data_IF_142571668133
#
_entry.id   IF_142571668133
#
_cell.length_a   1.000
_cell.length_b   1.000
_cell.length_c   1.000
_cell.angle_alpha   90.00
_cell.angle_beta   90.00
_cell.angle_gamma   90.00
#
_symmetry.space_group_name_H-M   'P 1'
#
loop_
_entity.id
_entity.type
_entity.pdbx_description
1 polymer ?
#
# COMPACT_ATOMS: atom_id res chain seq x y z
N UNK A 1 1.58 -2.28 36.88
CA UNK A 1 0.57 -1.10 36.55
C UNK A 1 -0.11 -0.66 37.46
N UNK A 2 -0.14 0.90 37.45
CA UNK A 2 -0.78 1.30 38.39
C UNK A 2 -2.06 1.64 38.18
N UNK A 3 -3.11 1.64 39.22
CA UNK A 3 -4.55 0.97 39.02
C UNK A 3 -5.22 2.39 38.06
N UNK A 4 -4.61 3.60 38.15
CA UNK A 4 -5.12 5.41 37.19
C UNK A 4 -5.07 4.97 35.94
N UNK A 5 -4.21 3.63 35.30
CA UNK A 5 -3.45 3.39 34.05
C UNK A 5 -4.38 3.13 33.44
N UNK A 6 -4.91 1.51 34.17
CA UNK A 6 -6.02 1.22 34.24
C UNK A 6 -7.13 1.34 33.89
N UNK A 7 -7.75 2.41 34.24
CA UNK A 7 -9.17 3.13 34.58
C UNK A 7 -8.78 4.20 33.23
N UNK A 8 -7.82 4.67 32.77
CA UNK A 8 -7.62 5.77 31.51
C UNK A 8 -8.33 4.72 30.37
N UNK A 9 -7.15 3.76 30.10
CA UNK A 9 -7.29 3.00 29.03
C UNK A 9 -8.97 2.37 28.85
N UNK A 10 -9.93 1.65 29.85
CA UNK A 10 -10.70 1.23 30.02
C UNK A 10 -12.09 2.45 29.39
N UNK A 11 -11.58 3.81 30.20
CA UNK A 11 -12.48 5.09 29.83
C UNK A 11 -12.46 5.19 28.08
N UNK A 12 -10.99 5.67 27.99
CA UNK A 12 -10.34 5.62 26.27
C UNK A 12 -11.52 4.51 25.04
N UNK A 13 -11.06 3.46 26.11
CA UNK A 13 -12.09 2.32 24.47
C UNK A 13 -13.43 2.31 24.61
N UNK A 14 -13.98 2.63 25.80
CA UNK A 14 -15.25 3.02 25.68
C UNK A 14 -15.98 4.06 25.17
N UNK A 15 -15.08 5.34 25.18
CA UNK A 15 -15.72 5.99 24.54
C UNK A 15 -15.50 6.43 22.94
N UNK A 16 -14.36 5.29 22.42
CA UNK A 16 -14.58 5.05 20.79
C UNK A 16 -15.56 4.17 20.66
N UNK A 17 -16.05 2.93 21.44
CA UNK A 17 -16.87 2.25 20.96
C UNK A 17 -18.40 2.53 20.65
N UNK A 18 -18.68 3.67 22.02
CA UNK A 18 -19.76 4.61 21.63
C UNK A 18 -19.78 5.60 20.29
N UNK A 19 -18.51 6.22 20.38
CA UNK A 19 -18.41 6.77 18.96
C UNK A 19 -18.92 6.42 17.53
N UNK A 20 -18.33 5.22 17.68
CA UNK A 20 -18.22 4.26 16.77
C UNK A 20 -19.94 4.16 16.17
N UNK A 21 -20.63 3.45 17.44
CA UNK A 21 -21.74 3.09 17.06
C UNK A 21 -22.87 4.21 16.45
N UNK A 22 -22.67 5.44 17.22
CA UNK A 22 -23.39 6.91 16.90
C UNK A 22 -23.31 6.88 15.24
N UNK A 23 -21.94 6.53 14.79
CA UNK A 23 -21.87 6.98 13.80
C UNK A 23 -22.40 6.14 12.42
N UNK A 24 -22.39 4.88 12.90
CA UNK A 24 -23.35 3.97 11.62
C UNK A 24 -25.06 3.86 12.24
N UNK A 25 -25.19 4.43 13.30
CA UNK A 25 -26.58 4.45 13.20
C UNK A 25 -26.93 5.68 12.16
N UNK A 26 -26.35 6.81 12.29
CA UNK A 26 -27.00 8.01 11.50
C UNK A 26 -27.01 8.18 9.89
N UNK A 27 -26.20 7.07 9.17
CA UNK A 27 -26.03 7.31 7.62
C UNK A 27 -27.24 6.02 7.35
N UNK A 28 -28.04 5.33 7.99
CA UNK A 28 -29.30 4.59 7.07
C UNK A 28 -30.34 5.69 7.34
N UNK A 29 -30.72 6.59 6.30
CA UNK A 29 -31.99 6.85 6.45
C UNK A 29 -31.66 8.17 5.12
N UNK A 30 -32.11 7.72 4.12
CA UNK A 30 -33.05 8.77 2.97
C UNK A 30 -33.14 7.59 1.78
N UNK A 31 -34.09 7.07 1.77
CA UNK A 31 -35.06 6.93 0.40
C UNK A 31 -36.78 7.12 0.45
N UNK A 32 -37.07 8.21 0.01
CA UNK A 32 -38.53 8.52 0.00
C UNK A 32 -38.92 8.18 -1.48
N UNK A 33 -39.99 7.27 -1.19
CA UNK A 33 -40.58 6.47 -2.56
C UNK A 33 -42.39 6.79 -2.15
N UNK A 34 -43.02 7.46 -3.05
CA UNK A 34 -44.04 8.36 -2.99
C UNK A 34 -45.05 7.03 -3.47
N UNK A 35 -46.41 6.84 -3.02
CA UNK A 35 -46.68 6.36 -3.45
C UNK A 35 -47.79 6.92 -4.45
N UNK A 36 -48.35 6.19 -6.04
CA UNK A 36 -49.31 6.40 -6.50
C UNK A 36 -50.50 5.68 -6.63
N UNK A 37 -51.77 5.31 -6.40
CA UNK A 37 -52.85 5.12 -7.13
C UNK A 37 -53.71 5.39 -7.86
N UNK A 38 -53.70 4.86 -9.10
CA UNK A 38 -55.14 4.52 -9.68
C UNK A 38 -55.57 3.93 -10.72
N UNK A 39 -56.38 2.99 -10.43
CA UNK A 39 -57.55 2.73 -11.64
C UNK A 39 -57.20 1.38 -12.56
N UNK A 40 -58.04 0.21 -12.85
CA UNK A 40 -58.19 -0.22 -13.64
C UNK A 40 -59.09 -0.43 -14.75
N UNK A 41 -58.46 -1.14 -15.73
CA UNK A 41 -59.73 -1.15 -17.38
C UNK A 41 -59.04 -2.57 -17.61
N UNK A 42 -59.59 -3.49 -17.64
CA UNK A 42 -59.59 -4.57 -18.59
C UNK A 42 -59.35 -4.82 -19.88
N UNK A 43 -58.70 -6.15 -20.08
CA UNK A 43 -58.43 -6.89 -21.66
C UNK A 43 -57.70 -6.59 -22.84
N UNK A 44 -57.36 -7.90 -23.25
CA UNK A 44 -57.01 -9.08 -23.31
C UNK A 44 -55.57 -9.86 -23.74
N UNK A 45 -55.49 -11.11 -22.87
CA UNK A 45 -54.23 -12.43 -23.15
C UNK A 45 -53.26 -11.77 -24.63
N UNK A 46 -52.48 -12.04 -24.09
CA UNK A 46 -51.25 -12.79 -25.48
C UNK A 46 -50.18 -13.42 -25.01
N UNK A 47 -50.22 -14.63 -25.14
CA UNK A 47 -49.97 -15.57 -24.51
C UNK A 47 -48.05 -15.46 -25.09
N UNK A 48 -46.93 -15.32 -24.42
CA UNK A 48 -45.48 -14.90 -24.79
C UNK A 48 -44.75 -15.69 -24.20
N UNK A 49 -43.89 -17.13 -24.45
CA UNK A 49 -43.57 -18.36 -23.94
C UNK A 49 -42.29 -17.53 -23.04
N UNK A 50 -41.98 -17.99 -22.09
CA UNK A 50 -41.04 -17.89 -21.07
C UNK A 50 -39.70 -18.91 -21.90
N UNK A 51 -38.58 -18.52 -22.12
CA UNK A 51 -37.53 -18.94 -22.65
C UNK A 51 -36.68 -19.05 -21.14
N UNK A 52 -36.96 -20.23 -20.58
CA UNK A 52 -35.48 -19.91 -19.25
C UNK A 52 -34.11 -20.32 -19.73
N UNK A 53 -33.07 -19.03 -20.34
CA UNK A 53 -31.69 -19.17 -19.96
C UNK A 53 -31.24 -19.54 -18.61
N UNK A 54 -31.03 -20.76 -18.23
CA UNK A 54 -29.97 -21.22 -16.79
C UNK A 54 -28.53 -21.19 -17.68
N UNK A 55 -28.40 -19.58 -17.48
CA UNK A 55 -26.70 -19.63 -16.93
C UNK A 55 -25.96 -20.46 -16.34
N UNK A 56 -25.56 -21.16 -16.43
CA UNK A 56 -24.22 -21.68 -15.62
C UNK A 56 -23.08 -20.79 -15.64
N UNK A 57 -22.83 -20.16 -14.72
CA UNK A 57 -21.72 -19.64 -13.94
C UNK A 57 -20.90 -21.04 -13.60
N UNK A 58 -19.81 -21.00 -14.09
CA UNK A 58 -18.86 -21.93 -14.22
C UNK A 58 -17.76 -20.92 -12.96
N UNK A 59 -17.59 -21.51 -11.86
CA UNK A 59 -16.93 -20.72 -10.86
C UNK A 59 -15.26 -21.20 -11.65
N UNK A 60 -14.68 -21.05 -12.56
CA UNK A 60 -13.45 -21.38 -12.89
C UNK A 60 -12.56 -20.62 -11.40
N UNK A 61 -12.08 -20.99 -10.76
CA UNK A 61 -11.31 -20.69 -9.26
C UNK A 61 -9.74 -21.12 -10.30
N UNK A 62 -9.56 -20.14 -11.14
CA UNK A 62 -8.06 -19.45 -11.57
C UNK A 62 -7.04 -19.43 -10.24
N UNK A 63 -6.30 -20.28 -10.12
CA UNK A 63 -4.95 -19.73 -9.33
C UNK A 63 -4.39 -18.84 -9.70
N UNK A 64 -4.13 -17.46 -9.73
CA UNK A 64 -3.28 -16.77 -9.82
C UNK A 64 -1.99 -16.75 -9.66
N UNK A 65 -0.64 -17.21 -10.36
CA UNK A 65 0.67 -17.54 -10.43
C UNK A 65 0.66 -16.03 -10.81
N UNK A 66 1.97 -16.00 -9.51
CA UNK A 66 2.70 -14.69 -9.67
C UNK A 66 4.10 -14.58 -10.33
N UNK A 67 4.46 -13.79 -10.45
CA UNK A 67 5.86 -13.83 -11.52
C UNK A 67 7.06 -14.47 -10.54
N UNK A 68 7.73 -15.08 -11.67
CA UNK A 68 9.08 -15.25 -10.91
C UNK A 68 9.69 -14.10 -9.92
N UNK A 69 10.26 -14.84 -8.53
CA UNK A 69 10.62 -14.03 -7.80
C UNK A 69 10.23 -13.10 -6.87
N UNK A 70 8.50 -13.48 -7.17
CA UNK A 70 7.84 -12.40 -6.20
C UNK A 70 7.63 -13.09 -4.80
N UNK A 71 7.00 -12.18 -4.19
CA UNK A 71 6.53 -12.44 -2.99
C UNK A 71 5.28 -11.90 -2.62
N UNK A 72 4.07 -13.11 -2.35
CA UNK A 72 3.20 -12.46 -2.18
C UNK A 72 2.82 -11.76 -0.66
N UNK A 73 2.33 -10.43 -0.86
CA UNK A 73 2.03 -9.74 0.23
C UNK A 73 1.23 -9.70 1.18
N UNK A 74 1.21 -9.82 2.91
CA UNK A 74 0.17 -9.79 3.42
C UNK A 74 -1.17 -8.87 3.20
N UNK A 75 -2.56 -9.60 3.05
CA UNK A 75 -3.64 -8.69 2.82
C UNK A 75 -5.08 -9.04 3.13
N UNK A 76 -6.14 -8.75 3.17
CA UNK A 76 -7.12 -8.69 3.05
C UNK A 76 -8.42 -8.79 2.12
N UNK A 77 -8.88 -9.85 1.38
CA UNK A 77 -9.51 -9.36 0.38
C UNK A 77 -10.94 -9.11 0.41
N UNK A 78 -11.33 -9.27 1.79
CA UNK A 78 -13.07 -8.86 1.78
C UNK A 78 -12.90 -7.05 1.75
N UNK A 79 -11.93 -6.30 2.63
CA UNK A 79 -12.17 -5.03 2.68
C UNK A 79 -10.50 -4.43 1.59
N UNK A 80 -10.33 -5.13 0.85
CA UNK A 80 -9.74 -4.83 -0.08
C UNK A 80 -8.25 -4.14 0.22
N UNK A 81 -7.73 -4.62 1.42
CA UNK A 81 -6.24 -4.05 1.98
C UNK A 81 -5.55 -4.45 1.89
N UNK A 82 -3.87 -4.17 1.46
CA UNK A 82 -2.99 -4.79 1.39
C UNK A 82 -2.19 -4.27 2.71
N UNK A 83 -1.46 -4.92 3.19
CA UNK A 83 -0.25 -4.68 4.78
C UNK A 83 1.28 -4.46 4.17
N UNK A 84 1.81 -3.47 4.15
CA UNK A 84 3.15 -3.44 3.61
C UNK A 84 4.05 -3.14 4.74
N UNK A 85 4.59 -4.09 5.23
CA UNK A 85 5.32 -3.82 6.32
C UNK A 85 6.99 -3.59 5.22
N UNK A 86 7.51 -2.51 6.65
CA UNK A 86 8.93 -1.78 6.03
C UNK A 86 9.37 -1.71 7.35
N UNK A 87 11.25 -2.06 7.36
CA UNK A 87 11.74 -2.31 8.00
C UNK A 87 13.19 -1.39 7.92
N UNK A 88 13.45 -0.14 8.23
CA UNK A 88 14.94 0.91 8.12
C UNK A 88 15.55 -0.42 9.08
N UNK A 89 16.57 -1.14 8.24
CA UNK A 89 17.54 -2.03 8.76
C UNK A 89 18.78 -1.59 9.53
N UNK A 90 19.21 -1.98 10.31
CA UNK A 90 20.53 -1.87 10.41
C UNK A 90 21.55 -2.57 10.05
N UNK A 91 21.25 -3.73 9.77
CA UNK A 91 22.11 -4.83 8.69
C UNK A 91 21.97 -4.37 6.87
N UNK A 92 20.97 -3.18 6.49
CA UNK A 92 20.95 -2.72 5.16
C UNK A 92 22.00 -1.47 5.02
N UNK A 93 22.25 -1.24 3.62
CA UNK A 93 22.76 0.34 3.49
C UNK A 93 22.18 1.15 4.07
N UNK A 94 22.64 2.26 4.71
CA UNK A 94 22.15 3.22 4.96
C UNK A 94 21.08 4.04 5.09
N UNK A 95 20.41 4.18 3.99
CA UNK A 95 18.95 4.24 3.53
C UNK A 95 18.43 3.47 2.96
N UNK A 96 17.42 2.64 3.59
CA UNK A 96 17.23 1.54 3.25
C UNK A 96 15.69 1.39 3.89
N UNK A 97 14.40 0.60 2.70
CA UNK A 97 13.27 -0.01 3.77
C UNK A 97 13.97 -1.60 3.31
N UNK A 98 13.38 -2.73 4.47
CA UNK A 98 13.72 -4.11 4.31
C UNK A 98 14.91 -4.45 3.41
N UNK A 99 16.12 -3.66 3.42
CA UNK A 99 17.57 -4.05 3.41
C UNK A 99 17.86 -3.67 1.90
N UNK A 100 17.02 -2.94 1.15
CA UNK A 100 16.56 -2.17 0.02
C UNK A 100 17.00 -0.91 0.00
N UNK A 101 17.66 -0.46 -1.22
CA UNK A 101 18.07 0.94 -1.57
C UNK A 101 17.47 1.11 -3.02
N UNK A 102 17.32 2.51 -3.52
CA UNK A 102 17.39 3.10 -4.93
C UNK A 102 16.56 1.98 -5.54
N UNK A 103 14.82 1.36 -5.01
CA UNK A 103 13.77 1.26 -5.80
C UNK A 103 14.07 -0.30 -6.45
N UNK A 104 15.44 -1.17 -5.64
CA UNK A 104 15.28 -2.48 -6.17
C UNK A 104 14.15 -3.48 -5.72
N UNK A 105 13.70 -2.59 -4.44
CA UNK A 105 12.51 -3.29 -4.31
C UNK A 105 11.21 -3.02 -5.04
N UNK A 106 10.10 -3.57 -5.39
CA UNK A 106 9.24 -3.00 -6.51
C UNK A 106 7.75 -3.62 -5.78
N UNK A 107 6.43 -3.26 -5.58
CA UNK A 107 5.56 -3.43 -4.80
C UNK A 107 4.58 -3.22 -5.37
N UNK A 108 3.89 -4.34 -5.62
CA UNK A 108 2.44 -4.13 -7.14
C UNK A 108 0.94 -4.56 -6.20
N UNK A 109 0.46 -3.65 -5.95
CA UNK A 109 -0.93 -3.73 -5.80
C UNK A 109 -2.29 -3.44 -6.51
N UNK A 110 -3.06 -4.14 -6.32
CA UNK A 110 -4.11 -3.96 -7.31
C UNK A 110 -5.31 -2.49 -6.91
N UNK A 111 -5.64 -2.19 -8.27
CA UNK A 111 -6.10 -0.72 -7.87
C UNK A 111 -7.30 -0.77 -7.48
N UNK A 112 -7.63 0.40 -6.73
CA UNK A 112 -9.10 0.58 -5.93
C UNK A 112 -8.70 -0.02 -4.60
N UNK A 113 -7.47 -0.93 -3.87
CA UNK A 113 -7.42 -1.01 -2.58
C UNK A 113 -6.92 -0.25 -2.02
N UNK A 114 -6.93 -0.58 -0.79
CA UNK A 114 -6.34 0.30 0.46
C UNK A 114 -5.05 0.05 0.77
N UNK A 115 -4.05 1.08 0.80
CA UNK A 115 -2.81 0.93 1.40
C UNK A 115 -1.83 0.80 2.79
N UNK A 116 -1.96 -0.03 3.68
CA UNK A 116 -1.57 -0.06 4.97
C UNK A 116 -0.37 -0.07 4.88
N UNK A 117 0.48 0.78 5.43
CA UNK A 117 2.36 0.89 5.81
C UNK A 117 2.21 0.56 6.83
N UNK A 118 3.07 0.16 7.06
CA UNK A 118 3.46 0.15 8.63
C UNK A 118 5.18 -0.29 8.52
N UNK A 119 5.59 1.16 9.55
CA UNK A 119 7.46 1.46 9.10
C UNK A 119 7.86 1.08 10.86
N UNK A 120 8.68 0.32 11.04
CA UNK A 120 9.51 0.08 11.90
C UNK A 120 10.56 0.57 11.70
N UNK A 121 11.33 1.20 12.84
CA UNK A 121 12.90 1.75 12.50
C UNK A 121 13.71 0.89 13.58
N UNK A 122 14.68 0.47 12.89
CA UNK A 122 15.52 0.16 13.68
C UNK A 122 16.86 0.75 13.49
N UNK A 123 17.10 1.58 13.26
CA UNK A 123 18.34 2.54 12.72
C UNK A 123 18.38 3.55 14.20
N UNK A 124 19.59 4.07 14.65
CA UNK A 124 19.05 5.66 15.48
C UNK A 124 18.96 6.72 15.11
N UNK A 125 18.79 6.75 14.05
CA UNK A 125 18.18 7.90 13.29
C UNK A 125 16.54 8.13 13.28
N UNK A 126 15.50 9.15 13.16
CA UNK A 126 14.30 8.94 12.18
C UNK A 126 14.13 8.79 11.45
N UNK A 127 13.41 8.12 11.02
CA UNK A 127 12.85 7.93 9.27
C UNK A 127 11.27 7.71 9.44
N UNK A 128 10.57 8.10 8.16
CA UNK A 128 9.11 8.11 7.89
C UNK A 128 9.19 7.15 6.77
N UNK A 129 7.94 7.20 6.34
CA UNK A 129 7.71 6.44 4.95
C UNK A 129 6.70 7.19 4.53
N UNK A 130 6.50 7.61 3.15
CA UNK A 130 5.73 9.06 2.08
C UNK A 130 5.19 7.80 1.30
N UNK A 131 3.99 7.84 1.17
CA UNK A 131 3.24 7.54 -0.40
C UNK A 131 3.34 8.50 -1.08
N UNK A 132 4.41 8.74 -2.41
CA UNK A 132 4.37 10.01 -3.24
C UNK A 132 3.75 9.50 -4.69
N UNK A 133 2.69 10.17 -5.22
CA UNK A 133 2.37 10.15 -6.36
C UNK A 133 3.91 11.09 -6.91
N UNK A 134 4.60 10.42 -8.38
CA UNK A 134 5.83 10.40 -8.78
C UNK A 134 5.67 11.31 -9.91
N UNK A 135 6.03 12.43 -10.07
CA UNK A 135 6.58 13.47 -11.32
C UNK A 135 7.74 13.15 -11.94
N UNK A 136 8.65 12.22 -11.12
CA UNK A 136 10.16 11.66 -11.70
C UNK A 136 10.59 10.49 -11.66
N UNK A 137 11.27 9.88 -12.41
CA UNK A 137 11.50 8.74 -12.97
C UNK A 137 12.50 7.69 -11.03
N UNK A 138 12.89 8.81 -10.36
CA UNK A 138 14.05 8.51 -9.41
C UNK A 138 13.76 9.83 -8.70
N UNK A 139 13.68 9.45 -7.00
CA UNK A 139 13.51 10.79 -6.20
C UNK A 139 15.34 11.50 -6.74
N UNK A 140 15.48 12.57 -7.08
CA UNK A 140 16.41 13.62 -7.47
C UNK A 140 16.58 14.99 -6.75
N UNK A 141 15.84 15.45 -6.13
CA UNK A 141 15.73 16.55 -4.81
C UNK A 141 15.79 15.69 -3.65
N UNK A 142 16.39 16.89 -2.94
CA UNK A 142 16.52 16.99 -1.05
C UNK A 142 15.20 16.88 -0.33
N UNK A 143 14.14 17.36 -0.98
CA UNK A 143 13.22 17.05 -0.43
C UNK A 143 12.04 16.65 -2.05
N UNK A 144 11.25 15.38 -1.32
CA UNK A 144 10.42 14.56 -2.26
C UNK A 144 9.11 14.99 -2.85
N UNK A 145 8.70 16.65 -2.43
CA UNK A 145 7.77 17.36 -2.86
C UNK A 145 8.26 17.95 -3.84
N UNK A 146 9.36 17.97 -4.46
CA UNK A 146 10.22 18.66 -5.54
C UNK A 146 9.90 17.25 -6.72
N UNK A 147 10.47 16.21 -6.44
CA UNK A 147 9.76 15.00 -7.79
C UNK A 147 8.32 14.46 -7.51
N UNK A 148 7.83 15.09 -6.51
CA UNK A 148 6.03 14.68 -6.83
C UNK A 148 5.14 15.02 -5.48
N UNK A 149 3.79 14.25 -5.15
CA UNK A 149 2.91 14.88 -4.50
C UNK A 149 3.00 14.10 -3.33
N UNK A 150 2.95 14.14 -2.17
CA UNK A 150 2.85 13.57 -0.97
C UNK A 150 1.32 13.25 -0.86
N UNK A 151 0.91 11.74 -0.64
CA UNK A 151 -0.58 11.39 -0.88
C UNK A 151 -0.64 11.23 0.61
N UNK A 152 0.34 9.97 1.54
CA UNK A 152 0.41 9.25 2.68
C UNK A 152 1.48 9.77 3.44
N UNK A 153 1.33 9.95 4.88
CA UNK A 153 2.52 10.38 5.90
C UNK A 153 2.22 9.49 6.99
N UNK A 154 3.82 8.58 7.06
CA UNK A 154 3.78 7.50 8.15
C UNK A 154 4.95 8.17 9.00
N UNK A 155 4.93 8.12 9.83
CA UNK A 155 5.69 8.27 11.37
C UNK A 155 6.06 10.05 11.06
N UNK A 156 5.60 11.02 10.35
CA UNK A 156 5.25 12.05 10.71
C UNK A 156 4.06 13.15 9.84
N UNK A 157 4.16 13.94 9.59
CA UNK A 157 2.71 15.34 9.32
C UNK A 157 3.64 15.53 8.16
N UNK A 158 2.69 16.91 7.16
CA UNK A 158 2.70 17.62 6.28
C UNK A 158 3.41 18.98 6.81
N UNK A 159 3.46 19.23 7.81
CA UNK A 159 4.71 20.10 8.45
C UNK A 159 5.71 20.11 8.99
N UNK A 160 5.98 19.25 8.86
CA UNK A 160 7.72 18.53 9.39
C UNK A 160 8.29 16.97 8.85
N UNK A 161 7.68 16.19 7.78
CA UNK A 161 8.43 15.08 7.37
C UNK A 161 9.43 15.35 6.55
N UNK A 162 10.35 16.51 6.48
CA UNK A 162 11.32 16.76 5.91
C UNK A 162 12.08 16.47 7.17
N UNK A 163 12.31 16.56 8.82
CA UNK A 163 12.84 16.28 9.67
C UNK A 163 12.22 15.79 10.36
N UNK A 164 10.98 15.02 10.61
CA UNK A 164 10.87 14.07 11.70
C UNK A 164 10.61 12.67 11.42
N UNK A 165 10.07 12.02 12.16
CA UNK A 165 9.96 10.30 11.73
C UNK A 165 9.37 9.51 12.89
N UNK A 166 9.95 8.32 12.62
CA UNK A 166 9.70 7.29 13.11
C UNK A 166 11.03 7.05 14.11
N UNK A 167 11.42 7.62 15.50
CA UNK A 167 12.59 7.47 15.99
C UNK A 167 12.85 5.57 16.48
N UNK A 168 14.43 6.19 16.93
CA UNK A 168 14.61 4.09 16.66
C UNK A 168 13.72 3.63 17.77
N UNK A 169 13.78 1.99 17.19
CA UNK A 169 12.67 1.05 18.04
C UNK A 169 11.61 1.54 17.63
N UNK A 170 10.96 2.57 17.14
CA UNK A 170 9.54 3.04 17.11
C UNK A 170 9.39 2.20 15.90
N UNK A 171 7.88 2.32 15.94
CA UNK A 171 7.06 1.67 15.17
C UNK A 171 5.69 2.87 14.85
N UNK A 172 5.08 3.28 13.16
CA UNK A 172 4.29 4.06 13.02
C UNK A 172 3.38 3.34 11.73
N UNK A 173 2.09 3.71 11.54
CA UNK A 173 1.28 3.01 10.47
C UNK A 173 0.11 4.29 9.75
N UNK A 174 0.10 4.40 8.85
CA UNK A 174 -0.86 4.77 8.26
C UNK A 174 -1.60 4.24 6.98
N UNK A 175 -3.04 4.43 6.70
CA UNK A 175 -3.07 3.77 5.12
C UNK A 175 -4.09 5.37 4.48
N UNK A 176 -3.53 4.27 3.30
CA UNK A 176 -4.15 5.73 2.25
C UNK A 176 -5.58 4.24 1.56
N UNK A 177 -6.77 4.97 1.34
CA UNK A 177 -7.86 4.06 0.65
C UNK A 177 -7.99 4.68 -0.36
N UNK A 178 -8.43 3.30 -1.27
CA UNK A 178 -8.87 3.43 -2.98
C UNK A 178 -8.02 4.11 -3.69
N UNK A 179 -6.51 3.60 -3.37
CA UNK A 179 -5.31 4.21 -4.52
C UNK A 179 -5.71 3.91 -5.99
N UNK A 180 -5.34 4.69 -6.59
CA UNK A 180 -6.09 5.08 -7.74
C UNK A 180 -4.51 4.12 -8.65
N UNK A 181 -4.56 3.53 -9.75
CA UNK A 181 -3.64 3.13 -10.75
C UNK A 181 -2.83 4.63 -11.28
N UNK A 182 -1.74 3.62 -11.06
CA UNK A 182 -0.40 4.72 -11.26
C UNK A 182 1.12 4.09 -10.58
N UNK A 183 1.74 5.15 -11.13
CA UNK A 183 3.21 5.00 -10.27
C UNK A 183 3.66 5.74 -8.87
N UNK A 184 4.17 5.20 -8.44
CA UNK A 184 4.45 5.59 -7.07
C UNK A 184 5.87 5.77 -6.22
N UNK A 185 6.19 6.11 -5.29
CA UNK A 185 6.97 5.96 -4.20
C UNK A 185 7.01 5.22 -2.81
N UNK A 186 7.32 4.58 -2.15
CA UNK A 186 7.32 4.55 -0.83
C UNK A 186 8.72 5.40 -0.63
N UNK A 187 8.72 6.50 0.03
CA UNK A 187 10.27 7.56 0.05
C UNK A 187 9.88 7.79 1.40
N UNK A 188 11.47 8.06 2.47
CA UNK A 188 11.64 8.44 2.99
C UNK A 188 11.92 10.18 2.62
N UNK A 189 10.93 10.74 3.37
CA UNK A 189 10.75 12.71 3.66
C UNK A 189 11.59 13.16 4.15
N UNK A 190 12.62 12.54 4.95
CA UNK A 190 14.10 13.08 5.70
C UNK A 190 14.79 13.86 4.65
N UNK A 191 14.98 14.89 4.57
CA UNK A 191 16.02 15.72 3.57
C UNK A 191 16.91 14.81 3.65
N UNK A 192 17.11 14.89 2.02
CA UNK A 192 17.93 13.75 1.17
C UNK A 192 18.19 12.55 1.52
N UNK A 193 17.27 11.76 2.45
CA UNK A 193 17.71 10.54 2.49
C UNK A 193 16.46 9.97 1.29
N UNK A 194 16.41 10.12 0.91
CA UNK A 194 14.94 9.39 -0.79
C UNK A 194 15.87 9.56 -1.89
N UNK A 195 16.73 10.85 -1.96
CA UNK A 195 17.50 10.75 -3.51
C UNK A 195 18.93 10.05 -3.08
N UNK A 196 19.13 9.74 -1.67
CA UNK A 196 20.24 9.21 -1.27
C UNK A 196 19.66 7.23 -1.40
N UNK A 197 18.79 6.88 -1.62
CA UNK A 197 18.35 5.84 -1.63
C UNK A 197 17.06 5.31 -1.10
N UNK A 198 16.86 5.79 -0.07
CA UNK A 198 15.88 5.13 0.70
C UNK A 198 14.36 5.60 0.36
N UNK A 199 14.00 4.77 -0.57
CA UNK A 199 12.37 4.47 -1.18
C UNK A 199 12.62 3.31 -2.17
N UNK A 200 11.30 2.67 -2.32
CA UNK A 200 10.86 1.41 -2.84
C UNK A 200 9.88 1.78 -4.40
N UNK A 201 9.69 1.22 -5.21
CA UNK A 201 8.61 1.65 -5.86
C UNK A 201 7.13 1.21 -5.27
N UNK A 202 6.05 1.92 -5.93
CA UNK A 202 5.00 1.38 -5.72
C UNK A 202 4.17 1.18 -6.69
N UNK A 203 3.88 0.88 -7.38
CA UNK A 203 3.07 0.16 -8.57
C UNK A 203 1.90 -0.24 -8.29
N UNK A 204 0.99 0.59 -8.64
CA UNK A 204 -0.86 0.40 -8.88
C UNK A 204 -1.41 -0.24 -10.33
N UNK A 205 -2.03 -1.24 -10.38
CA UNK A 205 -2.40 -1.65 -11.68
C UNK A 205 -3.46 -2.23 -11.54
N UNK A 206 -4.77 -2.08 -12.96
CA UNK A 206 -5.84 -3.26 -12.95
C UNK A 206 -5.46 -4.24 -13.01
N UNK A 207 -4.29 -5.12 -14.14
CA UNK A 207 -3.94 -6.20 -13.92
C UNK A 207 -3.46 -7.04 -12.59
N UNK A 208 -3.19 -6.53 -11.63
CA UNK A 208 -2.79 -6.88 -10.34
C UNK A 208 -4.25 -7.34 -9.46
N UNK A 209 -4.04 -8.53 -9.31
CA UNK A 209 -5.26 -9.22 -8.68
C UNK A 209 -4.99 -9.82 -7.02
N UNK A 210 -3.95 -10.18 -6.66
CA UNK A 210 -2.97 -10.54 -5.62
C UNK A 210 -1.71 -9.60 -5.62
N UNK A 211 -1.51 -8.76 -4.41
CA UNK A 211 -0.72 -8.04 -3.96
C UNK A 211 0.40 -8.77 -3.89
N UNK A 212 1.63 -7.94 -4.28
CA UNK A 212 2.91 -8.92 -4.55
C UNK A 212 3.70 -8.06 -4.21
N UNK A 213 5.20 -8.68 -3.84
CA UNK A 213 6.85 -7.61 -3.84
C UNK A 213 7.66 -8.47 -4.44
N UNK A 214 8.43 -7.62 -5.83
CA UNK A 214 9.80 -8.23 -5.82
C UNK A 214 11.05 -7.64 -5.85
N UNK A 215 12.27 -7.79 -5.05
CA UNK A 215 13.23 -7.90 -4.87
C UNK A 215 14.34 -7.95 -6.10
N UNK A 216 14.75 -6.73 -6.73
CA UNK A 216 15.75 -7.22 -7.44
C UNK A 216 17.34 -7.26 -7.08
N UNK A 217 17.70 -8.72 -6.97
CA UNK A 217 19.38 -8.33 -6.45
C UNK A 217 19.94 -7.31 -7.30
N UNK A 218 20.88 -6.78 -6.84
CA UNK A 218 22.03 -5.74 -7.13
C UNK A 218 22.46 -6.55 -7.93
N UNK A 219 22.90 -6.34 -9.55
CA UNK A 219 23.81 -7.38 -10.21
C UNK A 219 25.45 -7.01 -9.32
N UNK A 220 25.55 -8.17 -8.62
CA UNK A 220 26.80 -8.49 -8.14
C UNK A 220 27.13 -8.37 -9.89
N UNK A 221 28.16 -7.49 -10.33
CA UNK A 221 29.09 -7.44 -10.88
C UNK A 221 30.53 -8.28 -10.61
N UNK A 222 30.03 -9.43 -10.88
CA UNK A 222 31.60 -10.83 -11.40
C UNK A 222 32.14 -10.22 -12.06
N UNK A 223 33.44 -9.48 -12.48
CA UNK A 223 34.19 -8.95 -12.75
C UNK A 223 35.23 -10.48 -12.93
N UNK A 224 34.59 -11.38 -14.09
CA UNK A 224 35.39 -12.61 -14.23
C UNK A 224 36.50 -11.74 -14.94
N UNK A 225 37.82 -11.42 -14.31
CA UNK A 225 38.30 -11.46 -14.63
C UNK A 225 39.53 -12.64 -15.00
N UNK A 226 39.07 -12.94 -16.51
CA UNK A 226 39.62 -14.21 -17.17
C UNK A 226 41.07 -13.19 -17.46
N UNK A 227 42.50 -13.86 -16.33
CA UNK A 227 43.23 -13.96 -16.81
C UNK A 227 43.83 -14.76 -18.03
N UNK A 228 44.00 -13.93 -19.15
CA UNK A 228 44.90 -14.61 -20.10
C UNK A 228 46.18 -14.26 -20.08
N UNK A 229 47.19 -15.56 -19.88
CA UNK A 229 48.59 -15.46 -19.87
C UNK A 229 48.78 -14.94 -20.80
N UNK A 230 50.10 -14.28 -21.23
CA UNK A 230 50.71 -14.02 -21.96
C UNK A 230 51.77 -14.97 -22.86
N UNK A 231 52.16 -15.08 -24.07
CA UNK A 231 52.82 -16.27 -24.90
C UNK A 231 54.24 -15.79 -24.79
N UNK A 232 54.39 -16.94 -23.77
CA UNK A 232 56.11 -16.99 -23.97
C UNK A 232 56.52 -17.28 -25.50
N UNK A 233 57.55 -16.50 -25.64
CA UNK A 233 58.20 -16.80 -26.70
C UNK A 233 59.82 -17.37 -26.23
N UNK A 234 60.03 -18.51 -26.47
CA UNK A 234 61.17 -19.47 -25.89
C UNK A 234 61.31 -20.75 -27.25
#
# INVERSE_FOLDING_TARGET
MNTTALIAIVVVVVVIVAAVGAYLALFHKSSSTMMMTTTSTMLPTTTTSTTSSTTTTTTTTSSVKLPPGASELPYNPNNKTVFIYLVVSVTGPQFNYNGTSYGQMKIYVPAGWNVMVILTNDQPIPHNANIVLNDTLTPNSPNITQDGKILLYVGDNPSDYYSNGVPSQGTASAMLTNIQPGYYWIACGVYSHAESGMWVDLIVSNSVSVPYSIISSSASTTTSTSTSSPPSWG
#
